data_IF_173820052581
#
_entry.id   IF_173820052581
#
_cell.length_a   1.000
_cell.length_b   1.000
_cell.length_c   1.000
_cell.angle_alpha   90.00
_cell.angle_beta   90.00
_cell.angle_gamma   90.00
#
_symmetry.space_group_name_H-M   'P 1'
#
loop_
_entity.id
_entity.type
_entity.pdbx_description
1 polymer ?
#
# COMPACT_ATOMS: atom_id res chain seq x y z
N UNK A 1 7.22 17.03 -17.60
CA UNK A 1 6.63 15.66 -17.40
C UNK A 1 7.55 15.17 -16.74
N UNK A 2 7.35 14.13 -15.46
CA UNK A 2 8.33 13.05 -14.87
C UNK A 2 8.59 11.78 -15.71
N UNK A 3 9.67 11.55 -16.07
CA UNK A 3 10.24 10.41 -17.00
C UNK A 3 9.54 9.13 -16.58
N UNK A 4 8.91 8.26 -17.38
CA UNK A 4 9.00 6.83 -17.12
C UNK A 4 10.08 5.87 -16.91
N UNK A 5 9.95 4.94 -15.55
CA UNK A 5 10.70 4.49 -14.53
C UNK A 5 11.46 4.89 -13.63
N UNK A 6 10.64 6.31 -13.25
CA UNK A 6 11.50 7.63 -12.79
C UNK A 6 11.01 6.82 -10.92
N UNK A 7 12.03 6.38 -10.34
CA UNK A 7 11.91 5.83 -8.83
C UNK A 7 11.70 7.05 -7.86
N UNK A 8 10.27 6.91 -7.14
CA UNK A 8 10.08 8.26 -6.22
C UNK A 8 9.88 8.04 -4.92
N UNK A 9 10.93 7.96 -4.11
CA UNK A 9 10.51 7.98 -2.51
C UNK A 9 9.32 8.79 -1.55
N UNK A 10 8.37 8.13 -0.87
CA UNK A 10 8.00 8.21 0.03
C UNK A 10 7.22 7.92 1.01
N UNK A 11 6.89 8.71 2.43
CA UNK A 11 6.12 7.99 3.34
C UNK A 11 4.80 8.58 3.65
N UNK A 12 3.96 7.44 4.23
CA UNK A 12 2.44 7.57 4.52
C UNK A 12 2.43 7.12 6.13
N UNK A 13 2.41 8.77 6.68
CA UNK A 13 2.12 8.63 8.57
C UNK A 13 0.63 8.31 8.69
N UNK A 14 0.36 6.72 9.24
CA UNK A 14 -1.18 6.43 9.72
C UNK A 14 -0.45 6.83 11.40
N UNK A 15 -2.25 7.23 11.87
CA UNK A 15 -2.09 7.48 13.54
C UNK A 15 -2.97 6.41 13.92
N UNK A 16 -2.70 5.75 15.41
CA UNK A 16 -3.43 4.68 15.52
C UNK A 16 -4.50 3.86 14.82
N UNK A 17 -3.79 3.58 14.07
CA UNK A 17 -4.23 2.47 12.74
C UNK A 17 -4.69 1.05 13.14
N UNK A 18 -5.89 0.76 13.31
CA UNK A 18 -6.42 -1.04 13.21
C UNK A 18 -5.54 -2.01 12.33
N UNK A 19 -5.11 -2.86 12.76
CA UNK A 19 -5.00 -3.90 11.76
C UNK A 19 -5.56 -3.85 9.83
N UNK A 20 -6.73 -3.97 10.19
CA UNK A 20 -7.78 -4.19 9.12
C UNK A 20 -7.48 -2.76 8.44
N UNK A 21 -7.32 -1.42 8.77
CA UNK A 21 -7.00 -0.10 8.25
C UNK A 21 -5.64 -0.25 7.69
N UNK A 22 -4.70 -0.83 8.44
CA UNK A 22 -3.63 -0.75 7.69
C UNK A 22 -3.52 -2.01 6.90
N UNK A 23 -4.32 -2.71 7.05
CA UNK A 23 -4.35 -3.97 5.64
C UNK A 23 -4.83 -3.60 4.72
N UNK A 24 -6.18 -3.06 4.81
CA UNK A 24 -6.79 -2.12 3.82
C UNK A 24 -5.88 -1.18 2.89
N UNK A 25 -4.96 -0.21 3.35
CA UNK A 25 -4.09 0.45 2.87
C UNK A 25 -3.21 0.14 1.96
N UNK A 26 -2.50 -1.37 2.40
CA UNK A 26 -1.68 -1.89 1.96
C UNK A 26 -2.13 -2.55 0.74
N UNK A 27 -2.74 -3.29 0.90
CA UNK A 27 -3.70 -3.98 -0.17
C UNK A 27 -4.24 -2.79 -0.99
N UNK A 28 -4.90 -1.48 -0.58
CA UNK A 28 -5.47 -0.81 -1.58
C UNK A 28 -4.08 0.09 -2.79
N UNK A 29 -2.69 0.23 -2.45
CA UNK A 29 -1.50 0.36 -2.57
C UNK A 29 -1.48 -0.50 -3.79
N UNK A 30 -1.78 -1.89 -3.62
CA UNK A 30 -1.25 -3.12 -4.52
C UNK A 30 -0.04 -3.64 -3.69
N UNK A 31 0.21 -3.17 -2.53
CA UNK A 31 1.40 -4.52 -1.80
C UNK A 31 0.64 -5.95 -1.31
N UNK A 32 1.31 -6.73 -1.80
CA UNK A 32 1.23 -8.08 -1.84
C UNK A 32 0.43 -8.62 -2.62
N UNK A 33 -0.50 -8.02 -3.90
CA UNK A 33 -0.54 -8.15 -5.02
C UNK A 33 0.29 -8.11 -5.88
N UNK A 34 0.44 -9.55 -6.76
CA UNK A 34 1.46 -10.10 -7.75
C UNK A 34 1.43 -8.37 -8.94
N UNK A 35 2.27 -8.38 -9.74
CA UNK A 35 1.80 -7.30 -10.45
C UNK A 35 1.05 -6.08 -10.54
N UNK A 36 0.35 -5.95 -9.30
CA UNK A 36 -0.21 -4.83 -9.32
C UNK A 36 0.30 -3.19 -9.51
N UNK A 37 -0.73 -2.71 -10.64
CA UNK A 37 0.05 -1.16 -10.80
C UNK A 37 -1.01 -0.50 -11.11
N UNK A 38 -0.70 0.18 -9.85
CA UNK A 38 -1.92 1.35 -9.74
C UNK A 38 -1.90 2.80 -10.55
N UNK A 39 -3.17 2.97 -10.75
CA UNK A 39 -3.43 4.21 -11.96
C UNK A 39 -3.17 5.14 -10.81
N UNK A 40 -2.83 6.88 -11.49
CA UNK A 40 -2.87 8.13 -10.61
C UNK A 40 -3.14 8.75 -11.63
N UNK A 41 -4.54 10.19 -11.67
CA UNK A 41 -4.27 11.28 -12.30
C UNK A 41 -6.12 10.38 -12.82
N UNK A 42 -7.14 10.73 -12.13
CA UNK A 42 -8.59 10.23 -11.85
C UNK A 42 -9.39 12.25 -12.49
N UNK A 43 -8.62 13.00 -12.55
CA UNK A 43 -9.38 14.02 -12.89
C UNK A 43 -9.14 14.44 -14.01
N UNK A 44 -10.23 14.45 -15.20
CA UNK A 44 -10.27 15.12 -16.44
C UNK A 44 -9.34 15.95 -16.70
N UNK A 45 -8.85 16.21 -17.76
CA UNK A 45 -8.36 14.89 -18.74
C UNK A 45 -7.26 13.84 -17.80
N UNK A 46 -8.05 12.70 -18.35
CA UNK A 46 -7.75 11.31 -17.75
C UNK A 46 -5.66 11.07 -17.77
N UNK A 47 -4.87 11.59 -16.59
CA UNK A 47 -3.99 11.38 -16.54
C UNK A 47 -3.60 9.92 -16.48
N UNK A 48 -3.23 9.22 -17.47
CA UNK A 48 -2.70 7.83 -16.77
C UNK A 48 -1.28 7.65 -16.03
N UNK A 49 -1.06 8.33 -15.72
CA UNK A 49 0.07 8.07 -14.39
C UNK A 49 0.06 6.46 -13.95
N UNK A 50 1.45 5.48 -14.18
CA UNK A 50 1.13 4.31 -13.55
C UNK A 50 2.39 3.93 -12.38
N UNK A 51 1.41 3.64 -11.64
CA UNK A 51 2.94 3.46 -10.07
C UNK A 51 2.49 1.76 -9.64
N UNK A 52 3.80 1.37 -9.64
CA UNK A 52 4.17 0.55 -8.85
C UNK A 52 4.94 0.13 -7.40
N UNK A 53 4.29 -0.13 -6.34
CA UNK A 53 5.17 -0.28 -4.98
C UNK A 53 6.61 -1.22 -5.23
N UNK A 54 7.52 -0.82 -5.23
CA UNK A 54 9.07 -1.90 -5.19
C UNK A 54 9.64 -2.11 -4.16
N UNK A 55 9.83 -1.47 -3.09
CA UNK A 55 10.74 -1.33 -1.78
C UNK A 55 9.73 -0.52 -0.56
N UNK A 56 8.82 -1.51 -0.05
CA UNK A 56 8.07 -1.06 1.08
C UNK A 56 8.23 -1.37 2.28
N UNK A 57 9.18 -0.09 3.14
CA UNK A 57 9.01 -0.57 4.69
C UNK A 57 7.90 -0.37 5.27
N UNK A 58 7.54 -1.22 6.58
CA UNK A 58 6.49 -0.83 7.64
C UNK A 58 7.57 -0.75 8.96
N UNK A 59 7.06 0.78 9.56
CA UNK A 59 7.27 0.67 10.81
C UNK A 59 6.11 1.28 11.85
N UNK A 60 6.39 0.88 13.09
CA UNK A 60 5.52 1.63 14.08
C UNK A 60 6.02 2.08 15.39
N UNK A 61 5.49 3.54 15.64
CA UNK A 61 6.49 4.01 16.65
C UNK A 61 5.38 4.12 17.68
N UNK A 62 5.51 3.13 18.91
CA UNK A 62 5.03 3.34 20.04
C UNK A 62 5.85 4.43 21.35
N UNK A 63 4.82 4.79 21.76
CA UNK A 63 5.28 5.77 23.33
C UNK A 63 4.99 4.49 24.58
N UNK A 64 6.54 4.61 25.10
CA UNK A 64 6.43 3.23 26.39
C UNK A 64 6.22 4.64 27.38
N UNK A 65 5.62 5.65 27.66
CA UNK A 65 5.53 6.43 28.86
C UNK A 65 6.97 7.51 29.20
N UNK A 66 8.32 7.19 28.50
CA UNK A 66 9.50 7.48 28.48
C UNK A 66 9.88 8.23 27.22
N UNK A 67 9.58 7.33 26.25
CA UNK A 67 10.14 7.67 24.69
C UNK A 67 9.51 7.04 23.59
N UNK A 68 9.83 7.68 22.33
CA UNK A 68 9.00 6.93 21.40
C UNK A 68 10.02 6.09 20.96
N UNK A 69 9.82 4.82 20.59
CA UNK A 69 10.26 3.82 19.92
C UNK A 69 9.65 3.49 18.72
N UNK A 70 11.18 3.22 17.67
CA UNK A 70 10.00 2.90 16.46
C UNK A 70 10.69 0.99 16.15
N UNK A 71 9.74 0.43 15.54
CA UNK A 71 9.98 -0.88 15.55
C UNK A 71 9.37 -1.22 14.21
N UNK A 72 10.37 -1.65 13.54
CA UNK A 72 10.05 -2.28 12.38
C UNK A 72 9.00 -3.80 12.23
N UNK A 73 8.25 -3.51 11.11
CA UNK A 73 7.61 -4.76 10.96
C UNK A 73 7.78 -5.46 9.55
N UNK A 74 7.58 -6.74 9.81
CA UNK A 74 7.67 -7.44 8.25
C UNK A 74 6.58 -6.78 7.56
N UNK A 75 5.90 -6.43 6.68
CA UNK A 75 5.18 -5.92 5.58
C UNK A 75 4.40 -7.33 4.78
N UNK A 76 5.16 -8.13 4.70
CA UNK A 76 5.03 -9.38 3.48
C UNK A 76 4.22 -10.42 4.41
N UNK A 77 4.38 -10.72 5.38
CA UNK A 77 3.70 -11.82 6.43
C UNK A 77 2.30 -11.23 6.52
N UNK A 78 2.73 -9.79 7.02
CA UNK A 78 1.30 -8.98 7.21
C UNK A 78 0.14 -9.30 6.39
N UNK A 79 0.56 -8.63 4.96
CA UNK A 79 0.00 -8.29 3.50
C UNK A 79 -0.56 -9.87 3.13
N UNK A 80 0.23 -10.62 3.31
CA UNK A 80 -0.33 -12.35 3.12
C UNK A 80 -1.36 -12.25 3.90
N UNK A 81 -1.55 -12.45 4.87
CA UNK A 81 -2.28 -13.13 6.30
C UNK A 81 -4.04 -11.57 5.77
N UNK A 82 -3.51 -10.96 5.93
CA UNK A 82 -4.58 -10.29 5.49
C UNK A 82 -5.48 -10.44 3.84
N UNK A 83 -4.72 -10.77 3.11
CA UNK A 83 -5.50 -11.18 1.92
C UNK A 83 -5.77 -12.45 1.94
N UNK A 84 -5.07 -13.34 2.61
CA UNK A 84 -6.06 -15.03 2.78
C UNK A 84 -7.55 -14.19 3.08
N UNK A 85 -7.65 -13.34 4.41
CA UNK A 85 -8.52 -13.16 5.43
C UNK A 85 -9.55 -12.56 4.66
N UNK A 86 -9.55 -11.48 3.77
CA UNK A 86 -10.14 -10.15 2.89
C UNK A 86 -10.08 -10.98 1.43
N UNK A 87 -9.78 -12.04 1.06
CA UNK A 87 -9.59 -12.72 -0.73
C UNK A 87 -10.69 -11.99 -1.43
N UNK A 88 -12.21 -12.30 -0.87
CA UNK A 88 -12.99 -12.54 -1.70
C UNK A 88 -13.39 -10.45 -2.04
N UNK A 89 -13.09 -9.83 -1.01
CA UNK A 89 -13.31 -8.32 -1.02
C UNK A 89 -11.99 -7.70 -2.04
N UNK A 90 -11.03 -7.99 -1.86
CA UNK A 90 -9.98 -7.73 -2.42
C UNK A 90 -10.17 -8.43 -4.35
N UNK A 91 -10.58 -9.00 -4.75
CA UNK A 91 -10.75 -9.34 -5.59
C UNK A 91 -12.09 -8.67 -6.73
N UNK A 92 -13.00 -8.49 -5.75
CA UNK A 92 -14.05 -7.79 -6.48
C UNK A 92 -13.60 -5.99 -6.82
N UNK A 93 -12.70 -5.89 -5.92
CA UNK A 93 -12.51 -4.45 -6.15
C UNK A 93 -11.00 -4.09 -7.05
N UNK A 94 -10.44 -5.04 -7.53
CA UNK A 94 -9.02 -5.34 -7.43
C UNK A 94 -8.81 -5.06 -9.42
N UNK A 95 -9.99 -5.63 -10.18
CA UNK A 95 -10.07 -4.96 -11.17
C UNK A 95 -10.10 -3.51 -11.83
N UNK A 96 -10.81 -2.64 -10.77
CA UNK A 96 -11.36 -1.64 -11.03
C UNK A 96 -10.06 -0.45 -10.50
N UNK A 97 -9.34 -1.03 -9.50
CA UNK A 97 -8.50 -0.38 -9.15
C UNK A 97 -6.93 -0.66 -9.59
N UNK A 98 -6.59 -1.48 -9.97
CA UNK A 98 -5.31 -2.09 -10.42
C UNK A 98 -5.88 -2.58 -11.67
N UNK A 99 -4.67 -2.64 -12.56
CA UNK A 99 -4.48 -2.85 -14.06
C UNK A 99 -3.86 -4.17 -14.17
N UNK A 100 -4.76 -5.34 -14.85
CA UNK A 100 -3.91 -6.85 -15.24
C UNK A 100 -3.67 -7.95 -14.16
N UNK A 101 -4.47 -7.75 -13.29
CA UNK A 101 -4.72 -8.53 -12.42
C UNK A 101 -6.08 -9.96 -12.59
#
# INVERSE_FOLDING_TARGET
CIPAGTVLGGKICGYNLRELELGGLLISMGYGIQNAVFKIGYAKPQGFGQLQLIDVGLSEIEFDGMSFVERKREPKEFAEKFSQEYRKRIKEYADIIFRGI
#
